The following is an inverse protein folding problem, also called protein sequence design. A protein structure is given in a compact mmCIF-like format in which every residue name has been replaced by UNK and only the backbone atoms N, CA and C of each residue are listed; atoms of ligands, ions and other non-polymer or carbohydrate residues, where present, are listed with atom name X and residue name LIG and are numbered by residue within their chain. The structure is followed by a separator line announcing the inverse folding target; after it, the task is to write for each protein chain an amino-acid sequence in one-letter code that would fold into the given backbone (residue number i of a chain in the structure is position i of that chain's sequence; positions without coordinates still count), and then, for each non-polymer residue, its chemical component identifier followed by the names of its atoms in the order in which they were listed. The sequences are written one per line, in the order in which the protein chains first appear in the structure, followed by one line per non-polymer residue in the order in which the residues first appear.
data_IF_229719852473
#
_entry.id   IF_229719852473
#
_cell.length_a   1.000
_cell.length_b   1.000
_cell.length_c   1.000
_cell.angle_alpha   90.00
_cell.angle_beta   90.00
_cell.angle_gamma   90.00
#
_symmetry.space_group_name_H-M   'P 1'
#
loop_
_entity.id
_entity.type
_entity.pdbx_description
1 polymer ?
#
# COMPACT_ATOMS: atom_id res chain seq x y z
N UNK A 1 -0.45 22.72 -4.53
CA UNK A 1 -0.85 22.33 -3.15
C UNK A 1 -1.87 20.90 -3.37
N UNK A 2 -1.76 20.01 -3.28
CA UNK A 2 -2.86 19.27 -3.36
C UNK A 2 -3.44 19.43 -1.51
N UNK A 3 -4.51 19.46 -1.40
CA UNK A 3 -5.39 19.30 -0.52
C UNK A 3 -6.57 18.39 0.16
N UNK A 4 -7.08 17.63 -0.86
CA UNK A 4 -7.85 16.64 -0.86
C UNK A 4 -7.76 15.63 -1.88
N UNK A 5 -8.35 14.31 -1.98
CA UNK A 5 -8.28 12.93 -2.45
C UNK A 5 -9.83 12.40 -2.30
N UNK A 6 -10.48 11.67 -3.42
CA UNK A 6 -11.35 10.45 -3.08
C UNK A 6 -10.50 9.45 -2.13
N UNK A 7 -9.43 9.04 -2.79
CA UNK A 7 -8.60 8.07 -1.96
C UNK A 7 -7.08 8.09 -1.79
N UNK A 8 -6.41 7.52 -0.23
CA UNK A 8 -5.03 7.98 -0.53
C UNK A 8 -4.41 6.04 -1.15
N UNK A 9 -3.66 5.72 -1.93
CA UNK A 9 -2.60 4.36 -1.90
C UNK A 9 -1.75 4.68 -2.09
N UNK A 10 -0.76 4.29 -1.00
CA UNK A 10 0.74 4.91 -0.73
C UNK A 10 1.24 2.84 -1.10
N UNK A 11 2.51 3.54 -2.35
CA UNK A 11 3.47 2.44 -2.68
C UNK A 11 3.70 2.15 -1.44
N UNK A 12 4.32 1.08 -0.04
CA UNK A 12 4.84 0.51 1.03
C UNK A 12 5.31 -0.94 1.07
N UNK A 13 6.50 -1.14 1.95
CA UNK A 13 7.17 0.08 2.44
C UNK A 13 8.13 0.65 1.41
N UNK A 14 8.44 0.55 0.00
CA UNK A 14 9.45 1.07 -0.90
C UNK A 14 9.92 1.97 -1.04
N UNK A 15 8.84 2.85 -1.57
CA UNK A 15 8.31 4.22 -2.32
C UNK A 15 7.93 5.20 -0.92
N UNK A 16 6.81 4.85 -0.37
CA UNK A 16 6.52 5.84 0.60
C UNK A 16 7.13 5.43 1.92
N UNK A 17 8.07 6.37 2.46
CA UNK A 17 8.43 6.10 3.35
C UNK A 17 7.59 5.67 4.68
N UNK A 18 6.55 7.29 5.02
CA UNK A 18 5.33 7.09 5.53
C UNK A 18 4.15 7.39 5.49
N UNK A 19 3.30 6.39 5.47
CA UNK A 19 1.71 6.48 4.68
C UNK A 19 1.23 7.87 5.77
N UNK A 20 1.41 7.78 6.52
CA UNK A 20 0.78 8.92 7.38
C UNK A 20 1.43 10.06 7.25
N UNK A 21 1.76 10.63 6.13
CA UNK A 21 2.05 12.17 5.82
C UNK A 21 0.76 12.31 4.48
N UNK A 22 0.32 11.43 4.43
CA UNK A 22 -0.71 11.91 3.14
C UNK A 22 -2.42 11.19 4.16
N UNK A 23 -2.58 10.87 5.34
CA UNK A 23 -3.69 10.43 5.65
C UNK A 23 -5.08 11.39 5.32
N UNK A 24 -4.31 13.23 5.86
CA UNK A 24 -5.27 14.16 6.07
C UNK A 24 -5.79 14.16 4.47
N UNK A 25 -5.22 13.41 2.99
CA UNK A 25 -5.81 14.41 2.01
C UNK A 25 -6.97 13.27 1.37
N UNK A 26 -7.40 12.13 2.48
CA UNK A 26 -9.19 11.20 1.55
C UNK A 26 -8.86 10.21 3.13
N UNK A 27 -10.77 10.09 3.11
CA UNK A 27 -10.86 8.93 4.07
C UNK A 27 -10.31 7.80 3.94
N UNK A 28 -10.23 7.47 2.55
CA UNK A 28 -10.59 5.82 2.49
C UNK A 28 -8.65 5.88 1.90
N UNK A 29 -7.94 5.30 2.58
CA UNK A 29 -6.45 5.15 2.66
C UNK A 29 -5.82 3.69 2.61
N UNK A 30 -4.74 3.61 2.16
CA UNK A 30 -4.32 2.72 1.37
C UNK A 30 -2.96 2.14 1.57
N UNK A 31 -2.53 1.49 2.34
CA UNK A 31 -0.81 0.79 1.82
C UNK A 31 -1.00 -0.47 0.58
N UNK A 32 0.01 -0.08 -0.01
CA UNK A 32 -0.26 -1.60 -1.21
C UNK A 32 1.83 -1.67 -1.28
N UNK A 33 1.64 -3.19 -1.23
CA UNK A 33 3.08 -3.63 -1.76
C UNK A 33 3.49 -3.48 -3.06
N UNK A 34 5.12 -2.99 -3.26
CA UNK A 34 4.81 -3.24 -4.60
C UNK A 34 5.14 -4.32 -4.99
N UNK A 35 4.92 -4.43 -5.93
CA UNK A 35 5.24 -5.91 -7.38
C UNK A 35 6.48 -5.33 -7.89
N UNK A 36 7.55 -5.68 -7.49
CA UNK A 36 8.76 -5.51 -8.58
C UNK A 36 9.59 -6.91 -9.17
N UNK A 37 10.16 -6.60 -10.63
CA UNK A 37 10.33 -8.01 -10.84
C UNK A 37 11.60 -8.10 -10.92
N UNK A 38 12.35 -7.44 -9.59
CA UNK A 38 13.76 -7.93 -9.24
C UNK A 38 13.27 -8.17 -7.69
N UNK A 39 12.17 -8.63 -7.38
CA UNK A 39 11.86 -8.70 -5.98
C UNK A 39 11.95 -10.76 -6.11
N UNK A 40 12.34 -11.32 -5.03
CA UNK A 40 12.31 -12.85 -4.67
C UNK A 40 10.91 -12.97 -4.45
N UNK A 41 10.51 -14.34 -4.24
CA UNK A 41 9.25 -13.88 -3.40
C UNK A 41 9.40 -13.91 -1.79
N UNK A 42 10.32 -13.94 -1.06
CA UNK A 42 10.66 -13.64 -0.05
C UNK A 42 10.25 -12.08 0.27
N UNK A 43 10.83 -10.96 -0.67
CA UNK A 43 10.72 -9.91 -0.67
C UNK A 43 9.62 -9.33 -0.96
N UNK A 44 8.47 -9.94 -1.86
CA UNK A 44 7.16 -9.64 -1.95
C UNK A 44 6.67 -10.21 -0.89
N UNK A 45 6.43 -11.64 0.10
CA UNK A 45 6.28 -11.36 1.32
C UNK A 45 6.69 -10.63 2.21
N UNK A 46 7.83 -10.20 2.39
CA UNK A 46 7.96 -8.72 3.79
C UNK A 46 7.15 -7.74 3.40
N UNK A 47 7.14 -7.46 2.29
CA UNK A 47 6.88 -6.41 1.73
C UNK A 47 5.09 -6.42 1.87
N UNK A 48 4.80 -7.53 1.75
CA UNK A 48 3.08 -7.35 2.13
C UNK A 48 2.88 -7.73 3.50
N UNK A 49 3.55 -8.16 4.39
CA UNK A 49 3.85 -8.31 5.73
C UNK A 49 3.67 -7.25 6.06
N UNK A 50 4.87 -6.28 6.14
CA UNK A 50 4.83 -5.04 6.14
C UNK A 50 3.48 -3.83 5.93
N UNK A 51 3.00 -4.51 4.87
CA UNK A 51 1.20 -3.71 4.86
C UNK A 51 0.74 -4.06 5.75
N UNK A 52 0.35 -5.41 6.17
CA UNK A 52 -0.58 -5.66 6.99
C UNK A 52 -0.28 -5.23 8.49
N UNK A 53 1.16 -5.26 8.83
CA UNK A 53 1.41 -4.82 10.23
C UNK A 53 0.92 -3.28 10.20
N UNK A 54 0.94 -2.36 9.16
CA UNK A 54 0.60 -1.46 9.19
C UNK A 54 -0.77 -0.93 9.49
N UNK A 55 -2.04 -1.75 8.19
CA UNK A 55 -2.95 -1.43 8.59
C UNK A 55 -3.64 -1.98 9.92
N UNK A 56 -2.93 -3.10 10.54
CA UNK A 56 -3.53 -3.29 11.62
C UNK A 56 -3.27 -2.50 12.81
N UNK A 57 -2.06 -1.85 12.62
CA UNK A 57 -1.70 -1.11 13.60
C UNK A 57 -2.28 0.97 13.65
N UNK A 58 -2.77 0.89 12.21
CA UNK A 58 -3.46 1.93 12.10
C UNK A 58 -4.88 1.96 11.23
N UNK A 59 -5.90 2.18 12.44
CA UNK A 59 -7.30 1.96 12.35
C UNK A 59 -7.45 2.90 11.08
N UNK A 60 -8.24 2.51 10.00
CA UNK A 60 -9.21 3.23 9.06
C UNK A 60 -7.94 3.40 7.61
N UNK A 61 -6.74 2.57 8.05
CA UNK A 61 -5.88 2.26 6.35
C UNK A 61 -6.02 0.38 6.32
N UNK A 62 -6.44 -0.12 4.98
CA UNK A 62 -6.55 -0.67 4.49
C UNK A 62 -5.39 -1.26 3.78
N UNK A 63 -5.24 -2.50 3.55
CA UNK A 63 -4.47 -3.28 2.37
C UNK A 63 -4.99 -3.12 0.82
N UNK A 64 -4.56 -2.63 -0.20
CA UNK A 64 -4.72 -3.14 -1.48
C UNK A 64 -4.03 -3.87 -2.43
N UNK A 65 -4.48 -4.50 -2.63
CA UNK A 65 -3.84 -5.78 -3.50
C UNK A 65 -3.95 -5.74 -4.84
N UNK A 66 -2.67 -5.79 -5.76
CA UNK A 66 -3.04 -5.69 -6.39
C UNK A 66 -3.92 -7.23 -7.67
N UNK A 67 -4.97 -6.91 -7.17
CA UNK A 67 -5.65 -8.81 -7.46
C UNK A 67 -5.81 -8.41 -9.20
N UNK A 68 -5.67 -7.86 -9.99
CA UNK A 68 -5.08 -8.18 -11.48
C UNK A 68 -4.24 -9.28 -11.63
N UNK A 69 -3.08 -9.26 -11.10
CA UNK A 69 -1.57 -9.60 -11.35
C UNK A 69 -1.94 -10.94 -10.66
N UNK A 70 -3.00 -11.08 -9.57
CA UNK A 70 -3.02 -12.85 -9.08
C UNK A 70 -3.93 -13.43 -9.66
N UNK A 71 -5.32 -12.68 -10.01
CA UNK A 71 -6.15 -13.19 -11.12
C UNK A 71 -5.15 -13.39 -13.06
N UNK A 72 -4.18 -12.91 -13.02
CA UNK A 72 -3.78 -12.81 -14.61
C UNK A 72 -4.72 -12.76 -15.55
N UNK A 73 -5.16 -11.21 -14.51
CA UNK A 73 -5.92 -10.67 -15.91
C UNK A 73 -5.31 -8.74 -16.19
N UNK A 74 -5.41 -8.63 -18.02
CA UNK A 74 -4.71 -6.90 -17.31
C UNK A 74 -5.72 -6.19 -16.98
#
# INVERSE_FOLDING_TARGET
MLTQASEVKCLYPDVVRNPLDYEALAAKRYVQPIDKRTHSELDALRSLDACVQFALKHIGWKVSLQLHKLMGVP
#
